data_IF_206522803329
#
_entry.id   IF_206522803329
#
_cell.length_a   1.000
_cell.length_b   1.000
_cell.length_c   1.000
_cell.angle_alpha   90.00
_cell.angle_beta   90.00
_cell.angle_gamma   90.00
#
_symmetry.space_group_name_H-M   'P 1'
#
loop_
_entity.id
_entity.type
_entity.pdbx_description
1 polymer ?
#
# COMPACT_ATOMS: atom_id res chain seq x y z
N UNK A 1 -3.54 -85.93 32.25
CA UNK A 1 -4.50 -84.85 32.67
C UNK A 1 -4.18 -83.47 32.13
N UNK A 2 -4.96 -82.98 31.82
CA UNK A 2 -5.56 -81.22 31.23
C UNK A 2 -5.00 -80.86 29.91
N UNK A 3 -5.50 -80.31 29.05
CA UNK A 3 -6.66 -80.17 28.78
C UNK A 3 -6.55 -79.22 27.26
N UNK A 4 -7.08 -79.24 26.44
CA UNK A 4 -7.19 -78.45 25.13
C UNK A 4 -8.60 -77.21 25.62
N UNK A 5 -7.76 -75.92 25.15
CA UNK A 5 -8.32 -75.16 24.13
C UNK A 5 -8.12 -73.51 24.04
N UNK A 6 -8.33 -72.88 22.67
CA UNK A 6 -8.63 -72.20 21.71
C UNK A 6 -8.30 -70.42 22.18
N UNK A 7 -7.45 -69.95 21.41
CA UNK A 7 -8.22 -68.75 20.80
C UNK A 7 -7.78 -67.28 21.30
N UNK A 8 -7.44 -66.41 20.36
CA UNK A 8 -8.08 -65.31 20.02
C UNK A 8 -7.08 -63.77 20.88
N UNK A 9 -6.42 -63.35 19.76
CA UNK A 9 -6.45 -61.94 19.64
C UNK A 9 -6.50 -60.80 20.96
N UNK A 10 -5.02 -60.08 21.05
CA UNK A 10 -4.82 -58.90 21.49
C UNK A 10 -4.06 -58.24 20.61
N UNK A 11 -5.06 -57.30 19.46
CA UNK A 11 -4.39 -56.31 18.86
C UNK A 11 -4.96 -55.07 19.62
N UNK A 12 -3.74 -54.40 20.68
CA UNK A 12 -3.81 -53.06 21.54
C UNK A 12 -2.85 -52.09 21.25
N UNK A 13 -4.17 -51.18 20.69
CA UNK A 13 -4.23 -49.58 20.34
C UNK A 13 -2.75 -49.07 19.71
N UNK A 14 -3.56 -48.55 18.26
CA UNK A 14 -2.39 -46.96 17.78
C UNK A 14 -2.43 -46.31 19.00
N UNK A 15 -1.30 -45.92 18.67
CA UNK A 15 -1.02 -44.76 19.35
C UNK A 15 -1.84 -43.41 18.51
N UNK A 16 -2.55 -42.78 19.06
CA UNK A 16 -2.82 -41.27 18.94
C UNK A 16 -1.83 -40.15 18.86
N UNK A 17 -1.19 -40.05 18.05
CA UNK A 17 -0.81 -38.87 17.81
C UNK A 17 -1.45 -37.96 18.38
N UNK A 18 -1.78 -37.14 19.80
CA UNK A 18 -2.26 -35.94 19.76
C UNK A 18 -1.53 -34.73 18.78
N UNK A 19 -2.09 -34.90 17.72
CA UNK A 19 -1.48 -33.70 17.08
C UNK A 19 -1.85 -32.20 17.48
N UNK A 20 -0.97 -31.84 18.52
CA UNK A 20 -1.56 -30.30 18.93
C UNK A 20 -1.32 -29.42 17.87
N UNK A 21 -2.71 -28.63 18.33
CA UNK A 21 -2.83 -27.40 16.87
C UNK A 21 -1.61 -26.77 17.20
N UNK A 22 -0.98 -26.22 15.78
CA UNK A 22 -0.04 -25.48 15.65
C UNK A 22 -0.51 -24.23 15.86
N UNK A 23 0.18 -23.26 16.55
CA UNK A 23 -0.47 -22.28 16.81
C UNK A 23 -1.19 -21.28 15.59
N UNK A 24 -1.72 -21.09 15.18
CA UNK A 24 -2.37 -20.71 14.70
C UNK A 24 -1.53 -19.15 14.27
N UNK A 25 -0.69 -18.83 13.06
CA UNK A 25 -0.01 -17.81 12.25
C UNK A 25 -1.33 -16.50 12.51
N UNK A 26 -1.26 -15.62 12.97
CA UNK A 26 -1.96 -14.50 13.64
C UNK A 26 -0.78 -13.79 12.77
N UNK A 27 -1.13 -13.78 11.21
CA UNK A 27 -0.23 -13.15 10.44
C UNK A 27 -1.63 -11.55 10.04
N UNK A 28 -1.34 -10.67 10.88
CA UNK A 28 -2.04 -9.32 9.96
C UNK A 28 -3.32 -9.81 9.86
N UNK A 29 -4.10 -9.26 10.90
CA UNK A 29 -5.45 -8.99 10.58
C UNK A 29 -4.66 -7.06 9.94
N UNK A 30 -4.28 -6.81 9.16
CA UNK A 30 -3.66 -6.07 8.52
C UNK A 30 -4.78 -4.97 7.97
N UNK A 31 -4.32 -3.76 7.98
CA UNK A 31 -4.95 -2.61 7.11
C UNK A 31 -5.90 -2.80 5.84
N UNK A 32 -5.62 -3.59 5.71
CA UNK A 32 -6.39 -4.34 4.54
C UNK A 32 -7.39 -3.97 3.89
N UNK A 33 -8.36 -3.17 5.06
CA UNK A 33 -10.04 -3.31 4.39
C UNK A 33 -10.30 -2.22 3.93
N UNK A 34 -9.46 -1.20 3.50
CA UNK A 34 -9.74 0.52 3.03
C UNK A 34 -9.40 0.53 1.77
N UNK A 35 -7.94 -0.05 1.95
CA UNK A 35 -7.55 0.11 0.23
C UNK A 35 -7.56 -0.72 -0.97
N UNK A 36 -8.31 -0.16 -1.98
CA UNK A 36 -8.35 -0.58 -3.03
C UNK A 36 -7.24 -1.12 -4.18
N UNK A 37 -7.15 -2.31 -4.07
CA UNK A 37 -5.74 -3.03 -4.17
C UNK A 37 -5.61 -2.90 -6.06
N UNK A 38 -6.88 -2.36 -7.14
CA UNK A 38 -7.02 -2.14 -8.23
C UNK A 38 -6.20 -1.61 -9.02
N UNK A 39 -5.10 -1.82 -10.10
CA UNK A 39 -4.26 -0.52 -10.64
C UNK A 39 -4.89 -0.39 -11.88
N UNK A 40 -4.81 1.68 -12.10
CA UNK A 40 -5.01 1.70 -13.14
C UNK A 40 -4.30 2.43 -13.91
N UNK A 41 -3.52 1.85 -14.70
CA UNK A 41 -2.15 2.00 -15.36
C UNK A 41 -2.15 3.50 -16.38
N UNK A 42 -3.72 4.02 -16.74
CA UNK A 42 -3.81 5.05 -17.27
C UNK A 42 -4.17 6.24 -15.99
N UNK A 43 -4.43 6.06 -14.89
CA UNK A 43 -4.22 7.07 -14.02
C UNK A 43 -2.77 8.28 -13.98
N UNK A 44 -2.03 7.58 -14.31
CA UNK A 44 -1.00 8.40 -14.50
C UNK A 44 -0.16 8.64 -15.83
N UNK A 45 1.08 9.31 -16.10
CA UNK A 45 1.57 9.20 -17.19
C UNK A 45 3.14 9.67 -16.76
N UNK A 46 3.75 9.94 -17.75
CA UNK A 46 5.39 9.85 -17.13
C UNK A 46 6.69 9.31 -16.42
N UNK A 47 5.47 8.52 -16.21
CA UNK A 47 6.49 7.64 -14.84
C UNK A 47 7.86 7.15 -14.93
N UNK A 48 8.57 7.97 -14.24
CA UNK A 48 10.11 7.21 -14.21
C UNK A 48 10.68 6.87 -13.27
N UNK A 49 11.47 6.11 -12.78
CA UNK A 49 11.97 5.86 -11.37
C UNK A 49 13.32 6.42 -11.23
N UNK A 50 13.25 7.69 -10.50
CA UNK A 50 14.85 8.45 -10.53
C UNK A 50 15.89 7.66 -9.85
N UNK A 51 15.95 6.71 -8.55
CA UNK A 51 16.91 6.28 -8.01
C UNK A 51 15.95 5.08 -7.65
N UNK A 52 15.95 3.64 -7.90
CA UNK A 52 15.82 2.46 -7.99
C UNK A 52 16.11 1.93 -6.58
N UNK A 53 17.52 2.97 -6.09
CA UNK A 53 18.04 2.05 -4.69
C UNK A 53 17.62 2.82 -4.00
N UNK A 54 17.07 3.60 -4.13
CA UNK A 54 16.90 4.59 -2.56
C UNK A 54 15.56 3.56 -1.84
N UNK A 55 16.26 4.25 -0.47
CA UNK A 55 15.50 2.80 0.58
C UNK A 55 14.20 4.43 1.25
N UNK A 56 13.27 3.74 0.46
CA UNK A 56 11.80 4.03 0.81
C UNK A 56 11.22 3.19 1.84
N UNK A 57 10.66 3.04 3.17
CA UNK A 57 9.91 2.64 3.43
C UNK A 57 8.63 2.79 3.76
N UNK A 58 7.94 1.31 3.48
CA UNK A 58 6.78 1.41 2.87
C UNK A 58 5.59 2.11 3.79
N UNK A 59 5.49 1.85 5.55
CA UNK A 59 4.81 2.77 6.09
C UNK A 59 5.35 4.33 5.94
N UNK A 60 6.67 4.81 5.91
CA UNK A 60 6.76 6.63 5.74
C UNK A 60 5.99 6.34 4.14
N UNK A 61 6.30 5.89 3.10
CA UNK A 61 5.67 6.53 2.26
C UNK A 61 4.22 6.67 2.11
N UNK A 62 3.47 5.46 3.13
CA UNK A 62 2.14 5.45 3.10
C UNK A 62 1.56 6.77 3.92
N UNK A 63 2.25 7.28 5.19
CA UNK A 63 2.08 8.31 5.97
C UNK A 63 2.28 9.22 4.79
N UNK A 64 3.59 9.51 4.02
CA UNK A 64 3.70 10.85 3.20
C UNK A 64 2.90 11.17 2.47
N UNK A 65 1.97 9.85 1.63
CA UNK A 65 1.17 10.06 0.70
C UNK A 65 -0.50 10.75 1.34
N UNK A 66 -0.37 10.25 2.77
CA UNK A 66 -1.95 10.67 3.32
C UNK A 66 -1.28 12.05 3.76
N UNK A 67 -0.20 12.77 3.75
CA UNK A 67 0.28 14.10 4.73
C UNK A 67 -0.27 15.37 3.68
N UNK A 68 -0.27 14.87 2.67
CA UNK A 68 -0.19 16.36 1.79
C UNK A 68 -1.79 16.74 1.85
N UNK A 69 -1.35 18.49 1.91
CA UNK A 69 -2.51 19.39 2.64
C UNK A 69 -2.97 19.46 3.30
N UNK A 70 -2.17 19.29 4.82
CA UNK A 70 -1.87 18.95 5.85
C UNK A 70 -2.59 17.57 6.31
N UNK A 71 -2.81 16.85 5.29
CA UNK A 71 -3.52 15.59 5.92
C UNK A 71 -4.75 15.08 5.05
N UNK A 72 -4.98 14.44 4.45
CA UNK A 72 -6.07 14.00 3.80
C UNK A 72 -6.52 12.30 4.33
N UNK A 73 -6.92 12.28 5.05
CA UNK A 73 -6.83 11.27 6.56
C UNK A 73 -8.45 11.37 7.18
N UNK A 74 -9.20 10.43 7.31
CA UNK A 74 -10.38 10.15 8.62
C UNK A 74 -11.41 10.79 7.81
N UNK A 75 -12.22 12.30 7.64
CA UNK A 75 -13.25 12.47 6.98
C UNK A 75 -13.00 13.01 5.97
N UNK A 76 -11.85 13.93 5.97
CA UNK A 76 -10.70 15.06 4.74
C UNK A 76 -10.46 13.95 3.87
N UNK A 77 -10.97 13.91 2.68
CA UNK A 77 -11.43 13.18 1.27
C UNK A 77 -10.50 13.95 0.15
N UNK A 78 -10.01 15.15 0.28
CA UNK A 78 -9.47 15.93 -0.80
C UNK A 78 -8.71 16.74 -0.05
N UNK A 79 -7.50 17.30 -1.19
CA UNK A 79 -6.46 18.17 -1.08
C UNK A 79 -7.75 19.23 -0.86
N UNK A 80 -7.46 19.96 0.00
CA UNK A 80 -8.63 21.02 0.75
C UNK A 80 -7.92 22.90 0.54
N UNK A 81 -8.06 23.91 0.43
CA UNK A 81 -7.65 25.28 0.19
C UNK A 81 -7.18 25.57 -1.07
N UNK A 82 -7.38 24.53 -2.29
CA UNK A 82 -6.43 25.05 -3.54
C UNK A 82 -5.18 25.27 -3.85
N UNK A 83 -4.36 24.87 -3.03
CA UNK A 83 -2.83 25.23 -3.11
C UNK A 83 -2.20 24.73 -4.11
N UNK A 84 -1.37 26.16 -4.37
CA UNK A 84 -0.35 25.94 -5.65
C UNK A 84 0.92 24.56 -6.08
N UNK A 85 0.98 23.89 -3.90
CA UNK A 85 2.08 22.94 -4.32
C UNK A 85 2.03 22.33 -2.73
N UNK A 86 1.96 21.48 -2.48
CA UNK A 86 2.20 20.70 -1.32
C UNK A 86 3.03 19.51 -1.39
N UNK A 87 3.21 19.07 0.23
CA UNK A 87 3.94 18.38 0.67
C UNK A 87 3.24 17.54 1.23
N UNK A 88 3.90 15.80 0.99
CA UNK A 88 3.35 14.96 2.43
C UNK A 88 4.92 14.69 2.56
N UNK A 89 5.19 14.33 3.83
CA UNK A 89 6.22 13.64 4.15
C UNK A 89 6.29 12.97 5.65
N UNK A 90 6.78 11.44 5.57
CA UNK A 90 7.29 11.39 6.44
C UNK A 90 8.30 10.13 6.25
N UNK A 91 9.28 10.54 7.56
CA UNK A 91 11.25 9.74 7.43
C UNK A 91 11.53 9.30 6.42
N UNK A 92 11.47 8.45 5.55
CA UNK A 92 12.09 8.03 4.59
C UNK A 92 11.43 8.74 3.12
N UNK A 93 9.89 9.13 3.23
CA UNK A 93 10.00 8.84 1.87
C UNK A 93 9.25 10.77 2.37
N UNK A 94 9.32 11.36 0.58
CA UNK A 94 8.60 12.96 1.09
C UNK A 94 7.68 12.82 -0.36
N UNK A 95 6.51 13.02 -0.64
CA UNK A 95 5.89 13.51 -1.78
C UNK A 95 5.68 15.33 -2.12
N UNK A 96 6.07 15.59 -3.22
CA UNK A 96 5.62 16.87 -3.42
C UNK A 96 4.42 17.14 -4.87
N UNK A 97 3.91 17.58 -4.94
CA UNK A 97 3.06 17.72 -6.01
C UNK A 97 2.85 19.62 -6.63
N UNK A 98 2.68 19.54 -7.65
CA UNK A 98 2.79 20.80 -8.47
C UNK A 98 1.29 20.33 -9.60
N UNK A 99 0.38 21.47 -9.53
CA UNK A 99 -0.19 21.87 -11.13
C UNK A 99 0.27 21.78 -12.11
N UNK A 100 0.30 21.01 -13.53
CA UNK A 100 1.24 20.64 -14.56
C UNK A 100 1.01 22.83 -15.36
N UNK A 101 -0.13 23.26 -15.61
CA UNK A 101 -0.91 24.08 -15.87
C UNK A 101 -0.45 25.56 -15.13
N UNK A 102 0.08 26.87 -15.53
CA UNK A 102 0.39 27.40 -14.99
C UNK A 102 -0.70 28.55 -14.42
N UNK A 103 -1.05 29.06 -13.13
CA UNK A 103 -1.80 29.69 -12.21
C UNK A 103 -3.13 28.53 -11.88
N UNK A 104 -3.09 27.47 -12.21
CA UNK A 104 -4.15 26.20 -11.72
C UNK A 104 -3.29 26.29 -9.94
N UNK A 105 -4.62 25.70 -9.04
CA UNK A 105 -4.20 24.68 -7.91
C UNK A 105 -4.28 23.08 -7.98
N UNK A 106 -4.02 22.86 -6.77
CA UNK A 106 -4.46 20.99 -7.02
C UNK A 106 -5.68 20.98 -6.37
N UNK A 107 -7.09 20.04 -6.55
CA UNK A 107 -7.71 19.84 -6.30
C UNK A 107 -8.60 18.22 -6.67
N UNK A 108 -7.40 17.37 -5.57
CA UNK A 108 -7.34 16.00 -5.85
C UNK A 108 -8.30 15.30 -4.43
N UNK A 109 -9.07 14.27 -4.70
CA UNK A 109 -9.80 13.48 -4.01
C UNK A 109 -8.37 12.41 -3.68
N UNK A 110 -8.92 11.98 -2.66
CA UNK A 110 -8.10 10.84 -1.92
C UNK A 110 -7.88 10.15 -2.69
N UNK A 111 -9.23 9.17 -3.08
CA UNK A 111 -8.99 8.16 -3.71
C UNK A 111 -8.23 8.41 -5.20
N UNK A 112 -8.70 9.56 -5.83
CA UNK A 112 -7.91 9.43 -7.16
C UNK A 112 -6.23 9.60 -6.64
N UNK A 113 -5.73 10.69 -5.73
CA UNK A 113 -4.63 10.09 -5.59
C UNK A 113 -3.39 9.25 -4.89
N UNK A 114 -4.49 8.15 -4.27
CA UNK A 114 -3.81 6.53 -4.06
C UNK A 114 -3.58 6.17 -5.54
N UNK A 115 -4.50 6.68 -6.10
CA UNK A 115 -4.92 5.49 -7.32
C UNK A 115 -3.56 5.66 -8.32
N UNK A 116 -3.37 6.90 -8.52
CA UNK A 116 -2.18 7.62 -9.29
C UNK A 116 -0.82 7.32 -8.27
N UNK A 117 -0.56 7.35 -7.18
CA UNK A 117 0.53 6.53 -6.58
C UNK A 117 0.32 5.29 -6.72
N UNK A 118 -0.40 4.50 -6.61
CA UNK A 118 -0.56 2.89 -7.19
C UNK A 118 0.02 2.57 -8.46
N UNK A 119 -0.30 3.38 -9.41
CA UNK A 119 -0.15 2.92 -11.11
C UNK A 119 1.24 3.81 -11.26
N UNK A 120 2.12 4.68 -10.40
CA UNK A 120 3.40 4.95 -10.74
C UNK A 120 4.26 4.24 -10.13
N UNK A 121 3.77 3.30 -8.67
CA UNK A 121 4.46 2.17 -8.45
C UNK A 121 4.45 1.25 -9.15
N UNK A 122 3.53 0.81 -9.76
CA UNK A 122 3.04 -0.40 -10.66
C UNK A 122 4.55 -0.25 -11.94
N UNK A 123 5.43 1.24 -12.10
CA UNK A 123 6.06 1.06 -12.76
C UNK A 123 7.56 1.05 -12.00
N UNK A 124 7.17 1.49 -10.92
CA UNK A 124 8.65 1.85 -9.92
C UNK A 124 8.28 0.95 -8.72
N UNK A 125 8.14 -0.25 -8.48
CA UNK A 125 7.92 -0.94 -7.54
C UNK A 125 8.72 -0.32 -6.44
N UNK A 126 9.81 0.09 -6.01
CA UNK A 126 10.78 0.40 -5.28
C UNK A 126 11.27 1.69 -5.52
N UNK A 127 12.19 2.15 -4.75
CA UNK A 127 12.81 3.35 -4.22
C UNK A 127 11.77 4.82 -5.01
N UNK A 128 12.79 5.92 -5.24
CA UNK A 128 11.88 7.12 -5.98
C UNK A 128 11.87 7.15 -7.20
N UNK A 129 10.56 8.09 -7.59
CA UNK A 129 10.35 8.45 -8.66
C UNK A 129 9.59 9.77 -9.15
N UNK A 130 9.18 10.46 -10.30
CA UNK A 130 8.16 11.26 -11.00
C UNK A 130 7.20 10.70 -11.50
N UNK A 131 6.36 11.58 -11.51
CA UNK A 131 5.13 11.02 -12.74
C UNK A 131 4.08 12.21 -12.61
N UNK A 132 3.03 12.21 -13.66
CA UNK A 132 2.06 12.60 -13.60
C UNK A 132 0.80 12.09 -13.49
N UNK A 133 0.15 12.44 -12.22
CA UNK A 133 -1.56 12.04 -11.83
C UNK A 133 -2.35 12.84 -12.83
N UNK A 134 -3.24 12.21 -13.85
CA UNK A 134 -4.06 12.84 -14.82
C UNK A 134 -5.39 13.73 -13.87
N UNK A 135 -5.62 14.44 -14.13
CA UNK A 135 -6.55 15.59 -13.11
C UNK A 135 -6.06 16.07 -12.15
N UNK A 136 -7.05 16.03 -11.16
CA UNK A 136 -6.39 16.81 -9.44
C UNK A 136 -6.14 18.20 -9.49
N UNK A 137 -6.30 18.70 -10.99
CA UNK A 137 -5.82 20.35 -10.86
C UNK A 137 -7.54 20.73 -10.91
N UNK A 138 -7.36 22.25 -11.06
CA UNK A 138 -8.29 23.10 -11.07
C UNK A 138 -8.22 23.34 -12.68
N UNK A 139 -7.07 23.18 -13.45
CA UNK A 139 -7.16 23.18 -14.57
C UNK A 139 -6.04 21.76 -15.26
N UNK A 140 -5.78 21.28 -15.90
CA UNK A 140 -5.00 19.81 -16.00
C UNK A 140 -4.88 18.90 -15.27
N UNK A 141 -3.03 18.70 -14.86
CA UNK A 141 -2.78 17.43 -14.32
C UNK A 141 -2.27 17.71 -13.02
N UNK A 142 -1.26 16.84 -11.99
CA UNK A 142 -0.46 17.00 -10.93
C UNK A 142 0.87 16.35 -11.29
N UNK A 143 1.60 17.06 -11.22
CA UNK A 143 3.27 16.20 -11.38
C UNK A 143 3.58 16.06 -10.35
N UNK A 144 3.72 15.03 -9.59
CA UNK A 144 4.57 14.63 -8.57
C UNK A 144 5.71 13.97 -8.52
N UNK A 145 6.66 14.10 -6.94
CA UNK A 145 7.77 13.39 -7.01
C UNK A 145 7.56 12.57 -5.71
N UNK A 146 7.96 11.60 -5.48
CA UNK A 146 8.41 10.54 -4.69
C UNK A 146 9.98 10.89 -4.44
N UNK A 147 10.57 10.98 -2.87
CA UNK A 147 11.77 11.25 -3.04
C UNK A 147 12.18 10.87 -1.07
N UNK A 148 13.56 10.48 -1.35
CA UNK A 148 13.76 10.13 -0.05
C UNK A 148 14.77 11.30 0.80
N UNK A 149 13.91 12.19 1.59
CA UNK A 149 14.63 13.18 1.77
C UNK A 149 16.07 13.33 3.13
#
# INVERSE_FOLDING_TARGET
MLSSTLASSLIFLCGLAVALPHPADFSEVGLEVRASKSVNPNAVTGTTCTNKNAKVVEHDANVALLGICGGIQGSIQKCGGAPKSTTGQSGTAKFTLNPTVAGATINVSKGRWEGCVRAARATCPTGTFKSTCKGGATQGDVAFVLSNP
#
